data_IF_845452815775
#
_entry.id   IF_845452815775
#
_cell.length_a   1.000
_cell.length_b   1.000
_cell.length_c   1.000
_cell.angle_alpha   90.00
_cell.angle_beta   90.00
_cell.angle_gamma   90.00
#
_symmetry.space_group_name_H-M   'P 1'
#
loop_
_entity.id
_entity.type
_entity.pdbx_description
1 polymer ?
#
# COMPACT_ATOMS: atom_id res chain seq x y z
N UNK A 1 32.39 -27.26 -30.15
CA UNK A 1 31.65 -28.08 -29.68
C UNK A 1 30.67 -27.68 -28.72
N UNK A 2 29.44 -28.50 -29.27
CA UNK A 2 28.07 -28.92 -28.17
C UNK A 2 27.62 -27.44 -27.36
N UNK A 3 26.59 -26.59 -27.47
CA UNK A 3 25.17 -27.08 -27.99
C UNK A 3 24.44 -25.91 -28.04
N UNK A 4 23.29 -26.11 -29.07
CA UNK A 4 22.44 -25.14 -29.23
C UNK A 4 20.86 -25.47 -28.44
N UNK A 5 20.82 -24.53 -27.13
CA UNK A 5 19.65 -24.10 -26.79
C UNK A 5 18.03 -24.19 -28.00
N UNK A 6 17.87 -25.08 -27.83
CA UNK A 6 16.64 -25.15 -28.59
C UNK A 6 15.26 -24.36 -27.94
N UNK A 7 14.49 -23.63 -28.68
CA UNK A 7 13.19 -22.78 -28.13
C UNK A 7 12.13 -24.18 -28.25
N UNK A 8 12.17 -24.38 -27.13
CA UNK A 8 10.56 -25.25 -26.58
C UNK A 8 9.53 -24.41 -26.92
N UNK A 9 8.52 -24.70 -28.29
CA UNK A 9 7.01 -23.88 -28.67
C UNK A 9 6.55 -24.03 -27.32
N UNK A 10 5.19 -23.48 -27.04
CA UNK A 10 4.43 -23.01 -26.03
C UNK A 10 3.52 -24.68 -25.63
N UNK A 11 3.36 -25.35 -26.11
CA UNK A 11 2.24 -26.61 -26.50
C UNK A 11 2.45 -27.52 -25.85
N UNK A 12 3.23 -27.61 -24.49
CA UNK A 12 3.07 -29.08 -23.87
C UNK A 12 3.00 -28.56 -22.30
N UNK A 13 3.06 -27.80 -21.42
CA UNK A 13 2.80 -27.81 -20.14
C UNK A 13 1.63 -28.15 -19.50
N UNK A 14 1.57 -29.55 -19.18
CA UNK A 14 0.15 -29.91 -18.69
C UNK A 14 -0.32 -29.30 -16.94
N UNK A 15 1.08 -28.59 -16.37
CA UNK A 15 0.86 -27.82 -15.35
C UNK A 15 0.24 -26.66 -15.16
N UNK A 16 0.00 -26.14 -16.89
CA UNK A 16 -0.32 -24.57 -16.41
C UNK A 16 -1.71 -24.08 -16.90
N UNK A 17 -2.73 -25.15 -17.21
CA UNK A 17 -4.19 -25.44 -17.67
C UNK A 17 -5.01 -25.38 -16.01
N UNK A 18 -4.60 -25.83 -15.24
CA UNK A 18 -5.18 -26.08 -13.65
C UNK A 18 -4.78 -24.87 -13.08
N UNK A 19 -4.65 -24.18 -12.89
CA UNK A 19 -4.29 -22.78 -11.84
C UNK A 19 -4.72 -21.54 -12.87
N UNK A 20 -5.15 -21.39 -13.66
CA UNK A 20 -5.94 -20.59 -14.79
C UNK A 20 -7.32 -20.79 -14.33
N UNK A 21 -8.05 -21.50 -13.85
CA UNK A 21 -9.45 -21.68 -13.61
C UNK A 21 -9.77 -21.64 -12.06
N UNK A 22 -9.04 -21.43 -10.92
CA UNK A 22 -9.27 -20.80 -9.94
C UNK A 22 -9.22 -19.13 -9.72
N UNK A 23 -10.33 -19.17 -9.77
CA UNK A 23 -10.67 -17.91 -9.16
C UNK A 23 -11.51 -18.50 -8.61
N UNK A 24 -10.87 -18.79 -6.98
CA UNK A 24 -11.37 -19.28 -5.86
C UNK A 24 -12.42 -18.44 -5.80
N UNK A 25 -14.05 -19.18 -5.18
CA UNK A 25 -14.80 -17.89 -4.56
C UNK A 25 -14.55 -16.99 -3.90
N UNK A 26 -13.83 -17.26 -2.81
CA UNK A 26 -13.15 -16.35 -1.98
C UNK A 26 -12.50 -15.26 -2.55
N UNK A 27 -11.80 -15.53 -3.52
CA UNK A 27 -11.37 -14.37 -4.33
C UNK A 27 -12.41 -13.16 -4.99
N UNK A 28 -13.19 -13.93 -5.90
CA UNK A 28 -14.76 -13.58 -5.99
C UNK A 28 -15.25 -12.58 -5.03
N UNK A 29 -15.35 -13.14 -4.22
CA UNK A 29 -16.25 -12.12 -2.82
C UNK A 29 -15.71 -11.28 -2.89
N UNK A 30 -14.22 -11.48 -2.10
CA UNK A 30 -13.38 -9.93 -1.80
C UNK A 30 -13.24 -8.97 -3.30
N UNK A 31 -13.34 -9.60 -4.63
CA UNK A 31 -13.38 -8.17 -5.12
C UNK A 31 -15.33 -7.55 -5.57
N UNK A 32 -15.72 -8.89 -5.50
CA UNK A 32 -17.17 -7.96 -4.92
C UNK A 32 -17.60 -7.28 -4.33
N UNK A 33 -16.82 -7.57 -3.03
CA UNK A 33 -17.06 -6.55 -1.71
C UNK A 33 -16.01 -5.25 -1.69
N UNK A 34 -14.91 -5.25 -2.28
CA UNK A 34 -14.54 -4.02 -2.53
C UNK A 34 -14.98 -3.51 -3.66
N UNK A 35 -15.38 -4.01 -4.61
CA UNK A 35 -16.25 -3.07 -5.44
C UNK A 35 -17.37 -2.56 -5.03
N UNK A 36 -18.36 -3.05 -4.01
CA UNK A 36 -19.11 -2.18 -3.80
C UNK A 36 -19.13 -1.33 -2.50
N UNK A 37 -18.13 -1.86 -1.59
CA UNK A 37 -17.44 -0.80 -0.84
C UNK A 37 -16.92 0.91 -1.71
N UNK A 38 -16.32 0.58 -2.54
CA UNK A 38 -15.39 1.20 -3.36
C UNK A 38 -16.86 2.26 -3.79
N UNK A 39 -17.93 1.66 -4.73
CA UNK A 39 -18.84 2.28 -5.15
C UNK A 39 -19.61 3.40 -4.12
N UNK A 40 -19.57 2.72 -3.00
CA UNK A 40 -20.40 3.46 -2.02
C UNK A 40 -19.90 4.43 -1.34
N UNK A 41 -18.52 4.11 -0.85
CA UNK A 41 -17.67 5.50 -0.11
C UNK A 41 -17.36 6.27 -0.76
N UNK A 42 -17.48 7.60 -1.07
CA UNK A 42 -16.60 8.68 -2.03
C UNK A 42 -15.50 8.61 -1.54
N UNK A 43 -14.63 8.33 -0.84
CA UNK A 43 -13.23 8.73 -0.47
C UNK A 43 -12.43 7.41 -1.14
N UNK A 44 -13.10 5.90 -0.89
CA UNK A 44 -12.54 5.40 -2.01
C UNK A 44 -12.84 5.29 -3.52
N UNK A 45 -13.28 6.20 -4.04
CA UNK A 45 -13.68 6.74 -5.48
C UNK A 45 -12.69 7.53 -5.91
N UNK A 46 -12.11 8.80 -4.90
CA UNK A 46 -11.01 9.07 -5.51
C UNK A 46 -10.28 8.38 -5.61
N UNK A 47 -9.09 8.31 -7.03
CA UNK A 47 -7.56 7.85 -6.88
C UNK A 47 -6.92 8.80 -6.51
N UNK A 48 -6.14 8.68 -5.90
CA UNK A 48 -4.91 9.62 -5.22
C UNK A 48 -4.34 10.42 -6.44
N UNK A 49 -5.12 11.15 -7.19
CA UNK A 49 -4.40 11.88 -8.17
C UNK A 49 -3.24 13.27 -7.52
N UNK A 50 -2.85 13.64 -8.25
CA UNK A 50 -2.25 14.26 -8.18
C UNK A 50 -2.59 15.53 -8.09
N UNK A 51 -2.93 16.04 -7.01
CA UNK A 51 -4.01 17.58 -6.88
C UNK A 51 -2.99 18.63 -7.47
N UNK A 52 -3.27 18.53 -8.73
CA UNK A 52 -2.94 20.08 -9.01
C UNK A 52 -4.32 21.18 -8.70
N UNK A 53 -4.25 21.72 -7.84
CA UNK A 53 -4.91 23.07 -6.83
C UNK A 53 -6.34 23.61 -8.34
N UNK A 54 -7.45 23.05 -7.28
CA UNK A 54 -8.67 24.18 -6.88
C UNK A 54 -9.76 22.86 -7.22
N UNK A 55 -9.98 22.92 -5.72
CA UNK A 55 -11.53 22.15 -5.74
C UNK A 55 -11.48 21.32 -4.09
N UNK A 56 -11.54 22.26 -3.16
CA UNK A 56 -11.26 22.08 -1.49
C UNK A 56 -12.62 21.30 -1.00
N UNK A 57 -12.86 20.10 -0.73
CA UNK A 57 -13.83 19.64 0.28
C UNK A 57 -13.88 19.44 1.48
N UNK A 58 -14.35 19.64 2.38
CA UNK A 58 -14.28 20.04 3.89
C UNK A 58 -12.98 18.77 4.43
N UNK A 59 -12.88 17.73 4.12
CA UNK A 59 -11.79 16.70 4.49
C UNK A 59 -10.82 17.09 4.30
N UNK A 60 -10.53 17.46 2.74
CA UNK A 60 -8.93 17.80 2.52
C UNK A 60 -8.36 19.06 3.46
N UNK A 61 -9.71 19.80 4.29
CA UNK A 61 -9.55 21.18 5.05
C UNK A 61 -8.04 20.26 6.30
N UNK A 62 -8.52 19.01 6.71
CA UNK A 62 -7.71 18.35 8.02
C UNK A 62 -6.23 17.98 7.22
N UNK A 63 -6.21 17.93 6.15
CA UNK A 63 -4.72 16.64 5.51
C UNK A 63 -3.82 17.89 5.80
N UNK A 64 -2.89 18.39 6.16
CA UNK A 64 -1.91 19.02 5.81
C UNK A 64 -0.73 18.41 5.03
N UNK A 65 -0.72 18.89 3.79
CA UNK A 65 -0.24 18.44 2.88
C UNK A 65 1.22 19.24 3.33
N UNK A 66 2.42 17.73 3.36
CA UNK A 66 3.80 18.47 3.63
C UNK A 66 4.70 18.89 3.12
N UNK A 67 5.24 19.99 3.18
CA UNK A 67 6.45 20.46 2.23
C UNK A 67 6.97 19.50 1.38
N UNK A 68 7.60 19.89 0.56
CA UNK A 68 9.06 18.74 0.11
C UNK A 68 9.95 18.39 1.12
N UNK A 69 9.64 17.54 1.33
CA UNK A 69 10.95 16.93 2.44
C UNK A 69 11.28 15.67 1.90
N UNK A 70 12.30 15.05 1.87
CA UNK A 70 12.64 14.00 1.92
C UNK A 70 12.33 12.63 2.19
N UNK A 71 11.39 11.95 2.05
CA UNK A 71 10.24 11.10 2.85
C UNK A 71 10.97 9.37 1.80
N UNK A 72 11.08 8.33 2.51
CA UNK A 72 11.58 7.04 1.77
C UNK A 72 11.31 5.89 2.60
N UNK A 73 10.49 5.37 1.49
CA UNK A 73 10.47 3.64 2.36
C UNK A 73 12.18 2.93 2.26
N UNK A 74 11.92 1.68 2.82
CA UNK A 74 13.46 0.67 3.27
C UNK A 74 12.53 -0.58 2.91
N UNK A 75 12.79 -1.77 1.79
CA UNK A 75 11.63 -2.91 1.92
C UNK A 75 12.82 -3.42 0.60
N UNK A 76 12.31 -4.76 1.07
CA UNK A 76 12.90 -5.63 0.09
C UNK A 76 12.52 -5.43 -1.23
N UNK A 77 13.14 -5.71 -2.39
CA UNK A 77 13.42 -4.71 -3.73
C UNK A 77 11.91 -5.70 -4.38
N UNK A 78 11.44 -6.75 -3.84
CA UNK A 78 9.85 -7.48 -4.65
C UNK A 78 8.99 -6.88 -3.50
N UNK A 79 8.74 -6.02 -2.69
CA UNK A 79 7.83 -5.45 -1.91
C UNK A 79 7.25 -4.65 -2.78
N UNK A 80 5.88 -4.34 -2.52
CA UNK A 80 4.72 -3.88 -3.03
C UNK A 80 3.64 -3.35 -2.30
N UNK A 81 3.86 -3.35 -0.86
CA UNK A 81 2.62 -3.18 -0.39
C UNK A 81 3.94 -2.40 1.27
N UNK A 82 4.35 -1.20 0.48
CA UNK A 82 4.88 -0.15 1.89
C UNK A 82 4.32 0.18 2.69
N UNK A 83 4.47 -0.39 3.67
CA UNK A 83 3.47 0.06 4.82
C UNK A 83 3.70 1.44 5.11
N UNK A 84 5.51 1.98 5.69
CA UNK A 84 6.05 2.79 6.55
C UNK A 84 6.72 3.43 5.63
N UNK A 85 7.14 4.62 5.61
CA UNK A 85 8.19 5.42 5.26
C UNK A 85 8.40 6.25 6.59
N UNK A 86 9.92 7.00 6.22
CA UNK A 86 10.85 7.59 7.14
C UNK A 86 11.24 8.80 6.83
N UNK A 87 11.61 10.18 7.54
CA UNK A 87 12.28 11.22 7.04
C UNK A 87 13.32 11.66 8.43
N UNK A 88 13.99 11.93 7.65
CA UNK A 88 14.87 12.62 8.62
C UNK A 88 15.61 14.13 8.56
N UNK A 89 15.42 14.87 9.36
CA UNK A 89 16.13 16.25 9.11
C UNK A 89 16.93 16.84 10.00
N UNK A 90 18.07 17.23 9.87
CA UNK A 90 18.60 17.95 10.89
C UNK A 90 18.52 19.12 11.39
N UNK A 91 17.92 19.83 12.36
CA UNK A 91 17.03 21.30 12.84
C UNK A 91 18.54 21.88 13.27
N UNK A 92 19.59 21.47 14.03
CA UNK A 92 20.50 22.46 14.28
C UNK A 92 22.07 21.32 14.98
N UNK A 93 22.69 22.04 15.80
CA UNK A 93 23.89 20.86 16.36
C UNK A 93 22.98 19.83 17.37
N UNK A 94 23.34 18.62 16.97
CA UNK A 94 22.57 17.47 17.60
C UNK A 94 21.10 17.06 18.08
N UNK A 95 20.76 18.09 17.00
CA UNK A 95 18.85 18.07 16.86
C UNK A 95 18.71 17.40 15.80
N UNK A 96 17.46 16.54 15.69
CA UNK A 96 16.99 15.99 14.05
C UNK A 96 15.69 16.02 14.45
N UNK A 97 14.97 16.49 13.18
CA UNK A 97 13.34 15.78 13.51
C UNK A 97 13.27 14.49 12.95
N UNK A 98 12.69 13.58 13.40
CA UNK A 98 12.44 11.85 12.79
C UNK A 98 10.58 12.20 12.57
N UNK A 99 10.87 12.01 11.21
CA UNK A 99 9.38 11.09 11.50
C UNK A 99 9.07 10.26 10.46
N UNK A 100 8.02 9.16 11.63
CA UNK A 100 7.55 7.77 10.83
C UNK A 100 6.16 7.41 10.12
N UNK A 101 6.02 7.59 9.04
CA UNK A 101 4.87 7.99 8.48
C UNK A 101 4.23 6.35 7.54
N UNK A 102 3.31 5.94 8.40
CA UNK A 102 2.32 5.03 8.35
C UNK A 102 0.93 5.06 6.72
N UNK A 103 0.97 4.47 6.04
CA UNK A 103 0.03 4.17 5.21
C UNK A 103 -1.33 4.16 5.81
N UNK A 104 -1.92 5.23 5.23
CA UNK A 104 -3.63 5.48 5.98
C UNK A 104 -4.57 4.61 5.59
N UNK A 105 -4.90 3.20 6.06
CA UNK A 105 -5.27 2.24 5.11
C UNK A 105 -6.56 2.66 5.81
N UNK A 106 -6.66 2.89 7.15
CA UNK A 106 -7.99 3.38 7.76
C UNK A 106 -8.97 4.47 7.15
N UNK A 107 -8.55 5.48 6.26
CA UNK A 107 -8.93 6.48 5.57
C UNK A 107 -9.66 5.75 4.09
N UNK A 108 -9.32 4.72 3.79
CA UNK A 108 -9.73 3.96 2.60
C UNK A 108 -10.94 2.70 3.40
N UNK A 109 -10.41 2.05 4.25
CA UNK A 109 -11.16 0.91 4.83
C UNK A 109 -12.37 1.01 5.89
N UNK A 110 -13.46 1.18 5.80
CA UNK A 110 -14.32 1.92 6.59
C UNK A 110 -15.32 0.69 7.44
N UNK A 111 -15.35 1.38 8.71
CA UNK A 111 -15.50 0.07 9.76
C UNK A 111 -17.00 -0.43 9.32
N UNK A 112 -17.33 -1.52 10.10
CA UNK A 112 -18.76 -2.14 9.61
C UNK A 112 -19.16 -2.70 8.56
N UNK A 113 -18.14 -2.62 7.94
CA UNK A 113 -18.46 -2.71 6.47
C UNK A 113 -18.49 -4.30 6.09
N UNK A 114 -19.47 -4.82 5.21
CA UNK A 114 -18.99 -6.23 4.51
C UNK A 114 -16.92 -6.16 3.77
N UNK A 115 -16.33 -5.54 3.86
CA UNK A 115 -15.29 -5.33 3.45
C UNK A 115 -14.49 -5.26 4.25
N UNK A 116 -14.81 -4.42 5.84
CA UNK A 116 -13.93 -4.64 6.92
C UNK A 116 -14.05 -5.88 7.44
N UNK A 117 -15.19 -6.35 7.28
CA UNK A 117 -16.03 -7.82 7.95
C UNK A 117 -14.33 -8.87 7.22
N UNK A 118 -14.51 -8.73 5.75
CA UNK A 118 -13.54 -9.78 5.07
C UNK A 118 -12.23 -9.61 5.37
N UNK A 119 -11.88 -8.71 5.81
CA UNK A 119 -10.44 -8.25 5.93
C UNK A 119 -10.03 -8.35 7.62
N UNK A 120 -10.88 -8.15 8.14
CA UNK A 120 -11.12 -8.68 9.92
C UNK A 120 -11.26 -10.02 9.80
N UNK A 121 -11.88 -10.96 9.08
CA UNK A 121 -11.74 -12.42 8.80
C UNK A 121 -10.09 -13.24 8.58
N UNK A 122 -9.61 -12.34 7.53
CA UNK A 122 -8.06 -12.64 6.69
C UNK A 122 -7.13 -12.31 8.16
N UNK A 123 -7.32 -11.24 9.04
CA UNK A 123 -6.46 -10.97 10.13
C UNK A 123 -4.71 -10.43 9.92
N UNK A 124 -4.05 -10.90 8.58
CA UNK A 124 -2.78 -10.63 8.48
C UNK A 124 -2.55 -11.58 6.72
N UNK A 125 -1.67 -10.52 6.09
CA UNK A 125 -1.04 -11.12 4.94
C UNK A 125 -0.48 -11.75 5.57
N UNK A 126 -0.62 -13.54 4.22
CA UNK A 126 0.30 -14.55 4.65
C UNK A 126 1.30 -14.90 3.32
N UNK A 127 2.42 -14.42 4.19
CA UNK A 127 3.74 -14.57 2.67
C UNK A 127 4.03 -16.73 2.53
N UNK A 128 3.78 -16.45 1.57
CA UNK A 128 4.38 -18.23 1.46
C UNK A 128 6.18 -17.53 0.30
N UNK A 129 6.60 -18.71 0.23
CA UNK A 129 7.76 -18.80 -0.69
C UNK A 129 7.47 -17.97 -2.34
N UNK A 130 6.37 -18.42 -2.65
CA UNK A 130 6.08 -17.65 -3.95
C UNK A 130 4.97 -16.71 -4.40
N UNK A 131 4.16 -16.21 -3.41
CA UNK A 131 3.30 -15.27 -3.29
C UNK A 131 2.79 -14.88 -2.18
N UNK A 132 2.39 -13.81 -1.67
CA UNK A 132 1.35 -13.62 -0.76
C UNK A 132 -0.15 -13.52 -1.25
N UNK A 133 -0.70 -13.93 0.36
CA UNK A 133 -2.19 -13.79 0.11
C UNK A 133 -2.24 -12.79 1.15
N UNK A 134 -2.89 -11.45 0.43
CA UNK A 134 -2.96 -10.18 1.27
C UNK A 134 -4.03 -10.05 2.04
N UNK A 135 -3.86 -9.26 3.04
CA UNK A 135 -4.92 -9.16 4.12
C UNK A 135 -5.96 -8.42 3.60
N UNK A 136 -5.59 -7.17 2.59
CA UNK A 136 -6.42 -6.42 2.12
C UNK A 136 -6.65 -7.00 0.40
N UNK A 137 -7.89 -6.18 -0.27
CA UNK A 137 -7.70 -6.63 -1.30
C UNK A 137 -6.03 -6.10 -2.46
N UNK A 138 -5.63 -6.51 -3.23
CA UNK A 138 -4.44 -6.33 -4.03
C UNK A 138 -5.16 -4.86 -4.23
N UNK A 139 -5.96 -3.76 -5.24
CA UNK A 139 -6.26 -2.91 -5.63
C UNK A 139 -6.00 -1.89 -4.48
N UNK A 140 -6.93 -2.66 -3.40
CA UNK A 140 -6.51 -1.05 -2.23
C UNK A 140 -5.41 -1.43 -1.59
N UNK A 141 -4.65 -2.51 -1.33
CA UNK A 141 -2.67 -2.55 -0.76
C UNK A 141 -2.09 -1.81 -1.81
N UNK A 142 -2.29 -1.55 -3.13
CA UNK A 142 -1.26 -0.76 -3.85
C UNK A 142 -1.84 0.90 -3.62
N UNK A 143 -3.55 1.22 -3.48
CA UNK A 143 -3.41 2.68 -3.32
C UNK A 143 -3.22 2.95 -2.01
N UNK A 144 -3.29 2.16 -0.86
CA UNK A 144 -2.60 2.42 0.36
C UNK A 144 -0.54 2.40 0.39
N UNK A 145 -0.34 1.66 -0.32
CA UNK A 145 1.29 1.31 -0.71
C UNK A 145 1.69 2.86 -0.75
N UNK A 146 2.86 3.17 -0.29
CA UNK A 146 3.86 4.54 0.10
C UNK A 146 4.68 4.21 -1.59
N UNK A 147 4.06 4.16 -2.40
CA UNK A 147 5.11 4.09 -3.87
C UNK A 147 5.63 5.22 -4.30
N UNK A 148 6.58 5.18 -4.59
CA UNK A 148 7.11 6.36 -4.65
C UNK A 148 7.14 7.17 -5.96
N UNK A 149 6.83 8.59 -6.07
CA UNK A 149 6.34 9.34 -6.90
C UNK A 149 4.96 9.44 -6.79
N UNK A 150 4.26 8.91 -5.95
CA UNK A 150 2.86 9.06 -5.79
C UNK A 150 2.17 10.02 -4.66
N UNK A 151 1.67 10.85 -4.77
CA UNK A 151 0.97 11.31 -3.30
C UNK A 151 0.18 10.66 -2.43
N UNK A 152 0.34 10.43 -1.45
CA UNK A 152 0.09 9.21 -0.52
C UNK A 152 -0.37 9.69 0.44
N UNK A 153 -1.52 8.79 1.34
CA UNK A 153 -2.42 9.17 2.75
C UNK A 153 -1.95 8.61 3.70
N UNK A 154 -0.78 9.11 4.70
CA UNK A 154 -0.20 8.43 5.50
C UNK A 154 -0.29 9.20 6.89
N UNK A 155 -0.74 8.50 8.15
CA UNK A 155 -0.71 8.79 9.25
C UNK A 155 0.87 9.17 9.60
N UNK A 156 1.21 10.43 10.28
CA UNK A 156 2.71 10.81 10.62
C UNK A 156 3.07 10.73 12.03
N UNK A 157 3.85 10.05 12.73
CA UNK A 157 4.55 10.73 13.84
C UNK A 157 5.59 11.28 14.03
N UNK A 158 5.97 12.68 14.67
CA UNK A 158 6.99 13.56 13.88
C UNK A 158 7.53 13.68 15.15
N UNK A 159 9.21 13.79 15.59
CA UNK A 159 10.01 13.68 17.07
C UNK A 159 10.70 14.49 16.31
N UNK A 160 11.19 15.62 17.80
CA UNK A 160 12.28 16.17 17.50
C UNK A 160 13.36 15.54 18.77
N UNK A 161 14.42 14.90 18.25
CA UNK A 161 15.40 13.47 18.65
C UNK A 161 16.52 14.66 19.19
N UNK A 162 17.31 13.93 19.75
CA UNK A 162 19.19 14.37 20.11
C UNK A 162 20.15 13.53 18.91
N UNK A 163 20.98 13.92 19.39
CA UNK A 163 22.21 12.59 18.81
C UNK A 163 21.65 11.13 19.38
N UNK A 164 21.62 10.72 20.54
CA UNK A 164 21.53 9.79 20.94
C UNK A 164 20.08 9.24 21.17
N UNK A 165 18.90 9.66 20.47
CA UNK A 165 17.71 9.55 19.94
C UNK A 165 16.83 9.80 21.46
N UNK A 166 17.11 10.50 22.42
CA UNK A 166 16.36 10.88 23.34
C UNK A 166 15.32 12.22 22.75
N UNK A 167 14.10 12.39 23.04
CA UNK A 167 12.87 12.99 22.76
C UNK A 167 12.54 14.00 23.89
N UNK A 168 12.40 15.13 23.93
CA UNK A 168 11.60 15.69 25.34
C UNK A 168 10.55 15.56 25.83
#
# INVERSE_FOLDING_TARGET
MFASNSQMSPANNPGGKHYQAMQSPVVGAQREAYRAAKAAHPLMREEQAATTSEGQGEEEKKLKKKKKECIFTIDPSTARDLDDAVSVKKLGDDLYEVGVHISDVSYFLPLDTPLDQFVAKRATTIYMVDKAIHMLPLELCLQCSLLPGQDKYALSIIWQMDAEGDDD
#
